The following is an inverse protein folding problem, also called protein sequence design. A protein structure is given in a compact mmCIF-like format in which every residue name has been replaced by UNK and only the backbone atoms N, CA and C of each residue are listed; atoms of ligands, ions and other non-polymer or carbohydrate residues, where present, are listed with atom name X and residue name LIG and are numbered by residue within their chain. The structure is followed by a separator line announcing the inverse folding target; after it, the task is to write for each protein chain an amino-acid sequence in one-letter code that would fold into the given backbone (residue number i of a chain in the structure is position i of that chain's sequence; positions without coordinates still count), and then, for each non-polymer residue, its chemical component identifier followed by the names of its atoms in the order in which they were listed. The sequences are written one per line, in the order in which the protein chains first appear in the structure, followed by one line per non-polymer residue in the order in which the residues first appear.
data_IF_476554112540
#
_entry.id   IF_476554112540
#
_cell.length_a   1.000
_cell.length_b   1.000
_cell.length_c   1.000
_cell.angle_alpha   90.00
_cell.angle_beta   90.00
_cell.angle_gamma   90.00
#
_symmetry.space_group_name_H-M   'P 1'
#
loop_
_entity.id
_entity.type
_entity.pdbx_description
1 polymer ?
#
# COMPACT_ATOMS: atom_id res chain seq x y z
N UNK A 1 68.77 27.54 15.03
CA UNK A 1 67.71 26.30 16.19
C UNK A 1 66.99 26.46 14.84
N UNK A 2 66.59 25.02 14.63
CA UNK A 2 65.98 24.43 13.66
C UNK A 2 64.89 24.88 13.15
N UNK A 3 64.10 24.66 11.57
CA UNK A 3 63.19 24.65 10.79
C UNK A 3 61.98 23.62 11.35
N UNK A 4 60.77 24.18 11.00
CA UNK A 4 59.70 22.99 10.30
C UNK A 4 58.13 22.85 11.14
N UNK A 5 57.48 23.68 10.17
CA UNK A 5 55.80 23.48 9.63
C UNK A 5 54.92 22.74 10.68
N UNK A 6 53.49 22.93 10.45
CA UNK A 6 52.12 22.02 10.49
C UNK A 6 51.28 23.13 10.26
N UNK A 7 50.30 23.80 9.56
CA UNK A 7 49.53 23.43 8.60
C UNK A 7 49.10 22.53 9.16
N UNK A 8 47.42 23.02 9.31
CA UNK A 8 46.39 22.11 9.38
C UNK A 8 45.26 23.06 8.84
N UNK A 9 45.70 22.71 7.35
CA UNK A 9 44.11 22.85 6.81
C UNK A 9 43.24 22.32 7.17
N UNK A 10 42.03 22.62 7.74
CA UNK A 10 40.47 22.00 8.18
C UNK A 10 39.92 22.28 6.78
N UNK A 11 40.10 21.12 6.22
CA UNK A 11 39.19 20.46 5.18
C UNK A 11 37.97 20.84 5.46
N UNK A 12 36.86 21.50 4.83
CA UNK A 12 35.99 21.75 4.46
C UNK A 12 35.54 19.87 3.77
N UNK A 13 35.21 19.28 4.46
CA UNK A 13 34.08 17.97 4.10
C UNK A 13 32.68 19.09 3.51
N UNK A 14 33.15 19.12 2.28
CA UNK A 14 32.17 19.32 1.25
C UNK A 14 31.39 17.70 1.43
N UNK A 15 29.91 17.27 2.21
CA UNK A 15 29.38 16.78 2.13
C UNK A 15 28.76 16.76 0.90
N UNK A 16 28.68 16.22 -0.39
CA UNK A 16 28.03 16.07 -1.53
C UNK A 16 26.61 16.39 -0.87
N UNK A 17 26.21 17.26 -1.58
CA UNK A 17 24.32 16.68 -0.92
C UNK A 17 24.03 15.97 -1.93
N UNK A 18 23.55 14.37 -1.24
CA UNK A 18 22.92 13.52 -1.92
C UNK A 18 21.58 13.85 -2.30
N UNK A 19 21.93 12.95 -3.71
CA UNK A 19 20.32 13.28 -4.55
C UNK A 19 19.18 13.01 -3.88
N UNK A 20 18.25 14.61 -4.08
CA UNK A 20 17.21 14.64 -3.31
C UNK A 20 16.25 13.43 -3.03
N UNK A 21 16.40 12.30 -4.47
CA UNK A 21 15.59 11.54 -4.55
C UNK A 21 16.28 10.33 -3.43
N UNK A 22 17.28 9.87 -3.37
CA UNK A 22 18.41 9.33 -2.55
C UNK A 22 18.14 9.04 -0.96
N UNK A 23 17.94 10.73 -0.30
CA UNK A 23 17.05 10.73 0.85
C UNK A 23 16.05 10.53 0.83
N UNK A 24 14.96 10.71 0.22
CA UNK A 24 13.70 10.03 0.05
C UNK A 24 13.38 8.55 0.21
N UNK A 25 14.23 7.40 -1.03
CA UNK A 25 14.67 6.33 -0.87
C UNK A 25 15.36 5.95 0.91
N UNK A 26 16.12 6.50 1.06
CA UNK A 26 16.70 6.26 2.38
C UNK A 26 15.65 6.43 3.17
N UNK A 27 15.09 7.18 3.36
CA UNK A 27 14.08 6.77 4.63
C UNK A 27 12.51 6.45 4.21
N UNK A 28 12.84 5.68 3.25
CA UNK A 28 11.61 4.70 2.81
C UNK A 28 12.63 3.17 3.30
N UNK A 29 13.60 3.29 2.61
CA UNK A 29 14.30 1.50 3.14
C UNK A 29 14.38 1.70 4.52
N UNK A 30 14.83 3.10 5.57
CA UNK A 30 14.85 2.74 7.07
C UNK A 30 13.50 2.62 7.92
N UNK A 31 12.84 3.36 7.32
CA UNK A 31 11.07 3.10 7.68
C UNK A 31 10.73 1.26 7.60
N UNK A 32 10.70 1.08 6.30
CA UNK A 32 10.35 -0.82 6.17
C UNK A 32 11.19 -1.87 7.15
N UNK A 33 12.46 -1.04 7.57
CA UNK A 33 13.25 -1.74 8.48
C UNK A 33 13.07 -1.80 9.69
N UNK A 34 12.71 -0.51 10.27
CA UNK A 34 12.29 -0.21 11.68
C UNK A 34 10.61 -0.93 12.07
N UNK A 35 9.61 -0.63 10.66
CA UNK A 35 8.55 -1.56 11.10
C UNK A 35 8.39 -2.81 10.48
N UNK A 36 9.74 -3.28 10.18
CA UNK A 36 9.54 -4.99 10.03
C UNK A 36 10.27 -5.52 11.40
N UNK A 37 11.07 -4.66 11.88
CA UNK A 37 11.20 -5.21 13.41
C UNK A 37 10.44 -4.34 14.55
N UNK A 38 9.48 -4.09 14.46
CA UNK A 38 8.04 -4.03 15.08
C UNK A 38 8.52 -2.39 15.99
N UNK A 39 9.34 -1.55 15.60
CA UNK A 39 10.56 -0.66 16.19
C UNK A 39 9.31 0.76 15.95
N UNK A 40 8.32 0.81 14.84
CA UNK A 40 7.92 1.72 14.34
C UNK A 40 6.47 1.43 13.69
N UNK A 41 5.48 1.80 13.95
CA UNK A 41 3.52 1.48 13.26
C UNK A 41 3.99 1.70 11.70
N UNK A 42 3.75 1.42 10.54
CA UNK A 42 3.63 1.65 9.30
C UNK A 42 2.67 2.79 9.03
N UNK A 43 2.05 3.61 9.79
CA UNK A 43 1.89 4.62 9.96
C UNK A 43 2.69 5.85 10.51
N UNK A 44 3.68 5.47 11.19
CA UNK A 44 4.91 6.16 11.42
C UNK A 44 5.93 5.95 9.97
N UNK A 45 5.72 5.17 9.87
CA UNK A 45 6.77 4.45 8.40
C UNK A 45 6.36 5.61 7.35
N UNK A 46 4.94 6.10 6.98
CA UNK A 46 4.59 6.41 5.99
C UNK A 46 4.71 7.98 5.77
N UNK A 47 4.38 8.41 7.46
CA UNK A 47 4.49 9.47 8.22
C UNK A 47 6.17 10.45 7.93
N UNK A 48 7.13 9.45 8.39
CA UNK A 48 8.49 9.60 7.93
C UNK A 48 8.81 9.55 6.23
N UNK A 49 8.43 8.88 5.60
CA UNK A 49 8.76 9.05 4.14
C UNK A 49 7.92 10.43 3.59
N UNK A 50 6.71 10.89 4.05
CA UNK A 50 5.73 12.33 3.75
C UNK A 50 6.74 13.41 4.19
N UNK A 51 7.01 12.82 5.98
CA UNK A 51 8.16 14.63 5.84
C UNK A 51 9.40 14.71 5.78
N UNK A 52 10.06 13.25 5.01
CA UNK A 52 11.30 13.53 4.14
C UNK A 52 11.07 13.99 2.85
N UNK A 53 10.19 14.04 2.06
CA UNK A 53 9.53 14.22 0.95
C UNK A 53 9.53 15.70 1.23
N UNK A 54 8.78 16.61 2.31
CA UNK A 54 8.53 17.64 2.02
C UNK A 54 9.53 18.39 2.68
N UNK A 55 10.66 17.86 3.33
CA UNK A 55 11.94 18.30 4.07
C UNK A 55 12.91 18.51 2.62
N UNK A 56 13.14 17.68 1.26
CA UNK A 56 13.68 17.58 0.64
C UNK A 56 13.07 18.70 -0.51
N UNK A 57 12.14 18.18 -0.93
CA UNK A 57 11.60 18.79 -2.18
C UNK A 57 10.49 20.15 -2.23
N UNK A 58 9.86 20.18 -0.81
CA UNK A 58 8.67 20.74 -0.62
C UNK A 58 7.86 21.50 -1.16
N UNK A 59 6.69 22.05 -1.51
CA UNK A 59 5.96 22.08 -2.01
C UNK A 59 5.87 22.31 -4.03
N UNK A 60 5.50 21.98 -4.71
CA UNK A 60 6.02 22.07 -6.25
C UNK A 60 5.74 23.82 -6.48
N UNK A 61 6.70 24.36 -6.93
CA UNK A 61 7.07 25.72 -7.40
C UNK A 61 6.43 26.05 -8.41
N UNK A 62 6.18 27.27 -8.21
CA UNK A 62 4.80 28.12 -9.46
C UNK A 62 5.32 27.47 -10.27
N UNK A 63 7.00 27.76 -11.01
CA UNK A 63 7.85 27.60 -12.26
C UNK A 63 8.43 26.63 -12.24
N UNK A 64 8.00 25.22 -11.84
CA UNK A 64 8.38 24.38 -11.89
C UNK A 64 8.79 23.64 -13.42
N UNK A 65 7.88 24.49 -14.28
CA UNK A 65 8.09 23.99 -15.64
C UNK A 65 9.54 24.47 -16.51
N UNK A 66 10.74 25.52 -15.36
CA UNK A 66 11.33 25.52 -15.56
C UNK A 66 12.80 25.16 -15.29
N UNK A 67 12.80 24.06 -14.26
CA UNK A 67 13.37 23.27 -14.11
C UNK A 67 14.28 22.24 -15.15
N UNK A 68 15.48 21.90 -14.63
CA UNK A 68 16.07 20.71 -15.60
C UNK A 68 15.05 19.34 -15.68
N UNK A 69 15.29 19.25 -16.72
CA UNK A 69 14.29 17.61 -17.04
C UNK A 69 14.93 16.64 -15.60
N UNK A 70 16.40 16.82 -15.66
CA UNK A 70 16.91 15.80 -14.11
C UNK A 70 16.41 15.88 -13.08
N UNK A 71 15.90 17.12 -12.52
CA UNK A 71 15.18 17.34 -11.29
C UNK A 71 13.55 17.35 -11.49
N UNK A 72 13.40 17.46 -12.38
CA UNK A 72 11.99 16.97 -12.89
C UNK A 72 12.03 15.79 -12.70
N UNK A 73 12.66 14.62 -13.19
CA UNK A 73 12.67 13.12 -13.34
C UNK A 73 12.80 12.44 -11.66
N UNK A 74 13.74 13.52 -11.01
CA UNK A 74 14.31 12.80 -9.39
C UNK A 74 13.03 13.33 -8.58
N UNK A 75 12.30 14.22 -9.02
CA UNK A 75 10.74 14.56 -8.25
C UNK A 75 9.54 14.15 -8.53
N UNK A 76 8.90 13.51 -9.70
CA UNK A 76 8.25 12.65 -10.00
C UNK A 76 8.15 11.12 -9.30
N UNK A 77 10.23 10.62 -9.56
CA UNK A 77 10.20 9.32 -8.35
C UNK A 77 9.73 9.90 -7.30
N UNK A 78 10.39 10.70 -6.75
CA UNK A 78 9.87 10.90 -5.74
C UNK A 78 7.96 11.15 -5.33
N UNK A 79 7.60 11.65 -6.00
CA UNK A 79 6.35 11.77 -5.88
C UNK A 79 5.43 10.95 -6.01
N UNK A 80 5.98 9.92 -7.23
CA UNK A 80 5.11 8.16 -6.93
C UNK A 80 5.36 7.98 -6.10
N UNK A 81 6.96 7.84 -5.48
CA UNK A 81 7.07 6.84 -4.36
C UNK A 81 6.06 7.39 -3.37
N UNK A 82 5.57 8.96 -2.67
CA UNK A 82 5.14 9.18 -2.02
C UNK A 82 3.50 9.34 -2.34
N UNK A 83 3.34 8.91 -3.60
CA UNK A 83 2.10 8.70 -3.79
C UNK A 83 1.50 7.22 -3.94
N UNK A 84 2.18 5.78 -4.11
CA UNK A 84 2.31 5.17 -3.54
C UNK A 84 2.03 4.56 -2.40
N UNK A 85 3.09 4.80 -1.45
CA UNK A 85 2.88 4.82 0.13
C UNK A 85 1.39 5.67 0.82
N UNK A 86 1.44 7.16 0.32
CA UNK A 86 0.30 7.79 1.54
C UNK A 86 -0.80 7.76 0.67
N UNK A 87 -1.43 7.82 -0.35
CA UNK A 87 -2.37 7.60 -1.34
C UNK A 87 -2.72 8.96 -1.18
N UNK A 88 -2.23 10.51 -0.23
CA UNK A 88 -2.49 11.31 -0.65
C UNK A 88 -2.87 11.77 -2.03
N UNK A 89 -4.23 12.54 -1.82
CA UNK A 89 -4.49 12.84 -4.02
C UNK A 89 -3.57 14.33 -4.20
N UNK A 90 -3.13 14.97 -3.26
CA UNK A 90 -2.10 16.69 -3.38
C UNK A 90 -1.28 15.65 -3.79
N UNK A 91 -0.41 14.77 -3.41
CA UNK A 91 1.12 14.06 -4.11
C UNK A 91 0.65 13.38 -5.31
N UNK A 92 -0.76 13.12 -5.29
CA UNK A 92 -1.15 12.13 -6.96
C UNK A 92 -0.94 13.62 -7.45
N UNK A 93 -1.40 14.53 -7.97
CA UNK A 93 -1.99 15.57 -8.40
C UNK A 93 -0.32 16.26 -8.60
N UNK A 94 0.41 16.58 -8.16
CA UNK A 94 1.88 16.69 -8.02
C UNK A 94 2.63 16.04 -8.88
N UNK A 95 2.84 14.80 -8.69
CA UNK A 95 3.27 13.30 -10.10
C UNK A 95 2.40 13.62 -11.24
N UNK A 96 1.37 13.65 -11.15
CA UNK A 96 0.39 14.04 -12.22
C UNK A 96 0.78 15.65 -13.27
N UNK A 97 1.13 16.26 -12.46
CA UNK A 97 1.48 17.91 -12.91
C UNK A 97 2.92 17.82 -13.48
N UNK A 98 3.94 17.10 -12.44
CA UNK A 98 5.87 16.75 -12.80
C UNK A 98 5.32 15.79 -14.46
N UNK A 99 4.82 14.60 -14.40
CA UNK A 99 4.42 13.70 -15.42
C UNK A 99 4.15 14.61 -16.91
N UNK A 100 2.97 15.28 -16.99
CA UNK A 100 2.68 16.10 -17.36
C UNK A 100 3.59 16.64 -18.98
N UNK A 101 4.43 17.45 -17.65
CA UNK A 101 5.64 18.44 -18.37
C UNK A 101 6.85 17.68 -18.84
N UNK A 102 7.08 16.66 -18.32
CA UNK A 102 7.97 15.30 -18.57
C UNK A 102 7.42 14.85 -19.76
N UNK A 103 6.27 14.37 -19.98
CA UNK A 103 5.89 14.15 -21.56
C UNK A 103 5.93 15.04 -22.34
N UNK A 104 5.51 16.66 -22.17
CA UNK A 104 5.56 17.56 -23.35
C UNK A 104 6.90 17.45 -23.37
N UNK A 105 8.52 17.36 -22.56
CA UNK A 105 9.13 17.66 -23.25
C UNK A 105 9.93 16.27 -23.93
N UNK A 106 9.46 15.15 -24.41
CA UNK A 106 9.43 13.62 -25.08
C UNK A 106 10.24 12.97 -24.30
N UNK A 107 9.91 12.87 -22.83
CA UNK A 107 10.68 11.75 -21.77
C UNK A 107 9.97 10.50 -21.78
N UNK A 108 11.27 9.89 -21.92
CA UNK A 108 10.91 8.36 -22.25
C UNK A 108 9.97 7.94 -20.79
N UNK A 109 8.90 6.96 -21.11
CA UNK A 109 7.98 6.27 -19.98
C UNK A 109 7.40 6.78 -19.82
N UNK A 110 6.39 7.53 -20.59
CA UNK A 110 5.05 8.11 -20.67
C UNK A 110 3.94 7.36 -20.48
N UNK A 111 3.88 6.29 -21.25
CA UNK A 111 2.99 5.26 -20.62
C UNK A 111 3.17 4.35 -19.36
N UNK A 112 4.36 4.63 -18.79
CA UNK A 112 4.29 3.49 -17.72
C UNK A 112 3.74 4.82 -16.49
N UNK A 113 4.12 5.89 -16.70
CA UNK A 113 3.70 7.29 -16.04
C UNK A 113 2.22 7.29 -15.85
N UNK A 114 1.90 7.05 -17.19
CA UNK A 114 -0.13 7.37 -17.42
C UNK A 114 -0.31 6.40 -16.43
N UNK A 115 0.00 5.23 -16.72
CA UNK A 115 -0.73 3.45 -16.13
C UNK A 115 -0.65 3.65 -14.44
N UNK A 116 0.84 4.43 -13.91
CA UNK A 116 1.11 4.25 -12.28
C UNK A 116 -0.27 5.60 -12.02
N UNK A 117 -0.44 6.65 -12.72
CA UNK A 117 -0.54 7.77 -11.94
C UNK A 117 -2.79 7.48 -12.27
N UNK A 118 -2.96 6.58 -13.58
CA UNK A 118 -4.28 6.16 -13.41
C UNK A 118 -4.59 5.56 -12.03
N UNK A 119 -3.67 4.20 -12.13
CA UNK A 119 -3.94 3.53 -10.66
C UNK A 119 -3.66 3.76 -9.34
N UNK A 120 -3.35 5.24 -8.85
CA UNK A 120 -2.86 5.86 -8.09
C UNK A 120 -4.63 6.36 -8.40
N UNK A 121 -5.16 6.95 -9.08
CA UNK A 121 -6.26 7.55 -8.80
C UNK A 121 -7.33 6.80 -8.31
N UNK A 122 -7.07 5.88 -9.37
CA UNK A 122 -8.13 4.67 -9.17
C UNK A 122 -7.96 3.99 -7.30
N UNK A 123 -6.89 4.34 -6.68
CA UNK A 123 -6.84 3.62 -5.63
C UNK A 123 -7.37 4.32 -4.16
N UNK A 124 -7.18 6.09 -4.76
CA UNK A 124 -7.91 7.11 -3.89
C UNK A 124 -9.52 7.32 -4.51
N UNK A 125 -9.82 6.42 -5.31
CA UNK A 125 -11.29 6.28 -5.82
C UNK A 125 -11.96 7.27 -6.35
N UNK A 126 -10.70 7.89 -7.40
CA UNK A 126 -10.98 9.20 -8.42
C UNK A 126 -11.39 8.34 -9.87
N UNK A 127 -12.01 7.33 -9.91
CA UNK A 127 -12.54 6.61 -11.06
C UNK A 127 -12.21 8.33 -12.55
N UNK A 128 -13.04 9.14 -12.98
CA UNK A 128 -12.98 9.89 -13.34
C UNK A 128 -11.57 10.34 -14.45
N UNK A 129 -10.85 10.85 -13.10
CA UNK A 129 -9.53 11.36 -12.88
C UNK A 129 -8.61 10.09 -14.06
N UNK A 130 -8.79 8.86 -13.44
CA UNK A 130 -7.98 7.32 -13.74
C UNK A 130 -8.37 7.63 -15.36
N UNK A 131 -10.17 7.80 -15.95
CA UNK A 131 -10.54 7.22 -17.10
C UNK A 131 -9.57 8.51 -17.75
N UNK A 132 -9.54 9.66 -17.63
CA UNK A 132 -8.82 10.53 -18.50
C UNK A 132 -7.59 10.23 -18.82
N UNK A 133 -6.68 10.09 -17.90
CA UNK A 133 -5.71 9.46 -17.96
C UNK A 133 -5.18 8.51 -19.11
N UNK A 134 -6.10 7.42 -19.18
CA UNK A 134 -5.83 6.08 -19.87
C UNK A 134 -6.47 6.67 -21.25
N UNK A 135 -7.47 7.84 -21.47
CA UNK A 135 -7.87 8.09 -22.75
C UNK A 135 -8.52 7.15 -23.89
N UNK A 136 -7.90 6.30 -24.60
CA UNK A 136 -8.79 4.87 -25.21
C UNK A 136 -8.82 3.49 -24.48
N UNK A 137 -7.87 3.52 -23.49
CA UNK A 137 -7.89 2.64 -22.73
C UNK A 137 -8.70 2.37 -21.63
N UNK A 138 -9.16 4.05 -21.66
CA UNK A 138 -10.01 4.00 -20.30
C UNK A 138 -11.27 2.66 -19.98
N UNK A 139 -11.53 2.15 -20.95
CA UNK A 139 -12.18 0.84 -20.42
C UNK A 139 -11.63 -0.36 -19.70
N UNK A 140 -10.79 -0.23 -19.14
CA UNK A 140 -9.54 -0.78 -18.38
C UNK A 140 -9.51 -0.87 -16.99
N UNK A 141 -10.11 0.49 -16.79
CA UNK A 141 -10.55 1.12 -15.67
C UNK A 141 -11.57 0.32 -14.99
N UNK A 142 -11.46 0.08 -13.88
CA UNK A 142 -13.21 -0.43 -13.29
C UNK A 142 -14.14 0.54 -13.02
N UNK A 143 -15.40 0.13 -13.27
CA UNK A 143 -16.28 0.98 -12.69
C UNK A 143 -17.04 1.17 -11.20
N UNK A 144 -16.60 2.35 -10.82
CA UNK A 144 -16.89 2.37 -9.51
C UNK A 144 -18.62 2.55 -9.02
N UNK A 145 -19.22 1.20 -8.19
CA UNK A 145 -20.60 1.59 -7.66
C UNK A 145 -20.37 1.88 -5.84
N UNK A 146 -20.43 3.31 -6.00
CA UNK A 146 -19.96 3.94 -4.31
C UNK A 146 -21.54 4.19 -3.72
N UNK A 147 -21.88 3.60 -2.31
CA UNK A 147 -22.48 4.30 -1.48
C UNK A 147 -22.77 5.23 -1.27
N UNK A 148 -23.54 6.15 -1.23
CA UNK A 148 -24.03 7.87 -0.91
C UNK A 148 -23.30 7.94 0.34
N UNK A 149 -23.30 7.45 1.35
CA UNK A 149 -22.77 7.66 2.95
C UNK A 149 -22.67 6.45 3.76
N UNK A 150 -21.21 5.94 4.11
CA UNK A 150 -21.15 5.35 5.20
C UNK A 150 -20.27 5.84 6.31
N UNK A 151 -20.55 5.15 7.34
CA UNK A 151 -20.22 5.51 8.44
C UNK A 151 -19.17 4.24 8.94
N UNK A 152 -18.15 3.87 9.24
CA UNK A 152 -16.86 2.96 9.67
C UNK A 152 -16.06 2.29 8.26
N UNK A 153 -16.02 0.87 8.79
CA UNK A 153 -14.76 0.32 7.54
C UNK A 153 -15.98 -0.09 6.63
N UNK A 154 -15.55 -0.12 5.12
CA UNK A 154 -15.87 -0.58 3.97
C UNK A 154 -15.28 -1.27 3.12
N UNK A 155 -15.27 -2.08 2.08
CA UNK A 155 -14.93 -2.83 0.81
C UNK A 155 -15.69 -2.54 -0.22
N UNK A 156 -14.77 -2.67 -1.40
CA UNK A 156 -14.86 -3.19 -2.64
C UNK A 156 -15.00 -4.82 -2.78
N UNK A 157 -15.77 -5.17 -3.70
CA UNK A 157 -16.04 -6.45 -4.28
C UNK A 157 -16.20 -5.75 -5.59
N UNK A 158 -14.92 -7.35 -6.37
CA UNK A 158 -15.26 -7.44 -7.30
C UNK A 158 -16.32 -7.98 -8.02
N UNK A 159 -17.11 -7.20 -9.13
CA UNK A 159 -17.81 -7.66 -10.48
C UNK A 159 -17.31 -8.11 -11.32
N UNK A 160 -18.07 -8.53 -12.57
CA UNK A 160 -17.84 -8.32 -14.14
C UNK A 160 -16.41 -8.60 -14.34
N UNK A 161 -15.63 -9.90 -13.53
CA UNK A 161 -14.11 -9.92 -13.83
C UNK A 161 -13.16 -8.98 -13.29
N UNK A 162 -13.78 -8.36 -12.62
CA UNK A 162 -13.08 -6.90 -11.69
C UNK A 162 -13.34 -5.33 -12.81
N UNK A 163 -14.13 -5.34 -13.97
CA UNK A 163 -14.78 -4.01 -14.34
C UNK A 163 -15.65 -3.55 -13.32
N UNK A 164 -16.41 -4.23 -12.87
CA UNK A 164 -17.07 -3.19 -11.71
C UNK A 164 -16.68 -3.58 -10.17
N UNK A 165 -16.40 -2.25 -9.57
CA UNK A 165 -16.47 -2.22 -7.83
C UNK A 165 -17.31 -1.76 -6.98
N UNK A 166 -17.84 -2.68 -6.54
CA UNK A 166 -18.83 -2.43 -5.32
C UNK A 166 -18.77 -1.86 -4.54
N UNK A 167 -19.06 -0.56 -3.92
CA UNK A 167 -18.93 -0.22 -2.26
C UNK A 167 -19.85 -1.58 -1.40
N UNK A 168 -19.36 -1.81 -0.44
CA UNK A 168 -20.06 -2.54 0.94
C UNK A 168 -19.22 -2.60 2.35
N UNK A 169 -20.56 -2.15 3.09
CA UNK A 169 -19.77 -2.69 4.68
C UNK A 169 -19.24 -3.63 4.54
N UNK A 170 -18.26 -3.17 5.89
CA UNK A 170 -16.90 -4.30 6.43
C UNK A 170 -17.98 -5.02 8.04
N UNK A 171 -18.16 -6.07 7.74
CA UNK A 171 -18.52 -6.86 9.04
C UNK A 171 -17.75 -7.12 9.55
N UNK A 172 -17.56 -6.08 11.70
CA UNK A 172 -17.03 -5.99 12.43
C UNK A 172 -17.50 -6.74 13.62
N UNK A 173 -18.60 -7.17 14.13
CA UNK A 173 -19.46 -7.72 14.51
C UNK A 173 -19.33 -8.85 15.12
N UNK A 174 -19.55 -9.45 16.11
CA UNK A 174 -19.68 -10.89 16.10
C UNK A 174 -17.51 -11.30 16.55
N UNK A 175 -17.43 -12.56 16.27
CA UNK A 175 -16.25 -12.73 16.27
C UNK A 175 -15.50 -13.27 15.12
N UNK A 176 -14.66 -12.41 14.60
CA UNK A 176 -14.29 -12.32 12.95
C UNK A 176 -12.86 -13.07 13.19
N UNK A 177 -12.35 -13.53 11.95
CA UNK A 177 -11.16 -13.85 11.48
C UNK A 177 -10.99 -12.98 10.22
N UNK A 178 -10.32 -11.54 10.58
CA UNK A 178 -9.89 -11.09 9.49
C UNK A 178 -8.05 -11.10 8.99
N UNK A 179 -8.30 -11.31 7.48
CA UNK A 179 -6.74 -11.73 6.86
C UNK A 179 -6.26 -10.99 6.23
N UNK A 180 -5.37 -9.96 6.28
CA UNK A 180 -4.90 -9.28 5.48
C UNK A 180 -4.19 -9.49 4.53
N UNK A 181 -4.16 -9.98 2.97
CA UNK A 181 -3.73 -10.39 2.31
C UNK A 181 -3.69 -10.22 0.78
N UNK A 182 -3.07 -10.25 -0.14
CA UNK A 182 -2.46 -9.87 -1.26
C UNK A 182 -2.53 -10.95 -2.50
N UNK A 183 -3.18 -11.13 -3.53
CA UNK A 183 -3.04 -11.95 -4.55
C UNK A 183 -1.74 -12.32 -4.81
N UNK A 184 -1.17 -11.77 -5.43
CA UNK A 184 0.56 -12.05 -5.50
C UNK A 184 1.14 -12.20 -4.70
N UNK A 185 1.05 -12.31 -3.06
CA UNK A 185 1.92 -12.75 -2.20
C UNK A 185 2.00 -14.02 -2.18
N UNK A 186 3.22 -14.71 -2.27
CA UNK A 186 3.33 -16.24 -2.37
C UNK A 186 3.05 -16.73 -0.90
N UNK A 187 3.02 -15.94 0.28
CA UNK A 187 2.91 -16.22 1.81
C UNK A 187 1.52 -16.26 2.07
N UNK A 188 0.87 -15.55 1.32
CA UNK A 188 -0.63 -15.40 1.33
C UNK A 188 -1.14 -16.84 0.78
N UNK A 189 -0.78 -16.64 -0.68
CA UNK A 189 -1.53 -17.80 -0.98
C UNK A 189 -0.76 -19.42 -0.36
N UNK A 190 -0.14 -19.25 0.14
CA UNK A 190 0.36 -20.32 1.18
C UNK A 190 -0.66 -20.73 2.55
N UNK A 191 -1.07 -19.34 3.19
CA UNK A 191 -1.75 -19.01 4.10
C UNK A 191 -3.14 -19.85 4.05
N UNK A 192 -3.86 -18.95 2.87
CA UNK A 192 -4.85 -19.31 2.16
C UNK A 192 -4.97 -20.97 2.39
N UNK A 193 -4.51 -21.42 1.16
CA UNK A 193 -4.41 -22.70 0.90
C UNK A 193 -4.13 -23.67 2.04
N UNK A 194 -3.88 -23.19 3.36
CA UNK A 194 -3.83 -23.87 4.74
C UNK A 194 -5.20 -23.77 5.02
N UNK A 195 -5.56 -22.85 5.10
CA UNK A 195 -7.00 -22.43 5.74
C UNK A 195 -8.01 -23.35 5.20
N UNK A 196 -8.02 -23.22 3.28
CA UNK A 196 -9.16 -23.82 2.83
C UNK A 196 -8.97 -25.41 2.71
N UNK A 197 -7.76 -26.03 3.05
CA UNK A 197 -7.82 -27.65 2.72
C UNK A 197 -7.17 -28.05 4.03
N UNK A 198 -6.97 -27.88 5.02
CA UNK A 198 -6.25 -28.23 6.42
C UNK A 198 -7.72 -28.02 7.34
N UNK A 199 -8.36 -29.71 7.49
CA UNK A 199 -9.30 -30.14 8.53
C UNK A 199 -9.17 -29.32 10.05
N UNK A 200 -8.27 -29.20 10.56
CA UNK A 200 -7.91 -27.94 11.81
C UNK A 200 -8.46 -27.05 11.46
N UNK A 201 -9.01 -26.63 10.19
CA UNK A 201 -9.36 -24.68 10.34
C UNK A 201 -10.85 -25.06 9.90
N UNK A 202 -11.57 -26.01 9.84
CA UNK A 202 -13.17 -26.19 9.41
C UNK A 202 -13.78 -25.73 9.64
N UNK A 203 -13.63 -25.34 11.30
CA UNK A 203 -14.56 -24.31 12.57
C UNK A 203 -14.87 -22.99 12.47
N UNK A 204 -13.44 -22.93 12.04
CA UNK A 204 -13.04 -21.01 11.45
C UNK A 204 -13.40 -20.45 10.17
N UNK A 205 -13.19 -21.55 9.66
CA UNK A 205 -13.51 -20.88 7.26
C UNK A 205 -14.64 -19.76 7.80
N UNK A 206 -15.98 -20.00 8.46
CA UNK A 206 -16.95 -19.33 7.98
C UNK A 206 -17.10 -17.86 9.08
N UNK A 207 -15.56 -17.66 9.54
CA UNK A 207 -15.40 -16.56 10.50
C UNK A 207 -14.67 -15.72 9.36
N UNK A 208 -13.68 -16.24 8.55
CA UNK A 208 -12.76 -15.72 7.87
C UNK A 208 -13.25 -14.70 7.00
N UNK A 209 -12.68 -13.11 6.94
CA UNK A 209 -12.32 -12.35 6.28
C UNK A 209 -11.47 -11.92 5.55
N UNK A 210 -11.57 -11.83 4.38
CA UNK A 210 -10.11 -11.69 3.53
C UNK A 210 -10.32 -10.05 3.31
N UNK A 211 -9.12 -9.42 3.25
CA UNK A 211 -8.93 -7.97 3.10
C UNK A 211 -7.78 -7.77 2.09
N UNK A 212 -7.78 -7.13 1.27
CA UNK A 212 -6.58 -6.48 0.33
C UNK A 212 -6.40 -5.46 0.65
N UNK A 213 -5.18 -4.84 0.97
CA UNK A 213 -5.07 -3.20 1.21
C UNK A 213 -5.40 -2.80 0.33
N UNK A 214 -5.68 -1.18 0.58
CA UNK A 214 -6.01 -0.19 -0.64
C UNK A 214 -4.48 0.06 -1.21
N UNK A 215 -4.18 -0.14 -2.56
CA UNK A 215 -2.98 0.28 -2.94
C UNK A 215 -2.75 0.12 -4.66
N UNK A 216 -2.37 1.39 -5.46
CA UNK A 216 -2.35 1.38 -6.83
C UNK A 216 -1.81 0.30 -7.86
N UNK A 217 -1.19 -0.27 -7.46
CA UNK A 217 -0.39 -1.47 -8.23
C UNK A 217 -1.49 -2.94 -7.87
N UNK A 218 -2.67 -2.85 -7.85
CA UNK A 218 -3.34 -3.45 -7.64
C UNK A 218 -4.17 -4.45 -8.74
N UNK A 219 -4.30 -5.83 -8.83
CA UNK A 219 -5.16 -6.30 -9.98
C UNK A 219 -6.48 -6.61 -10.05
N UNK A 220 -7.26 -5.81 -9.92
CA UNK A 220 -8.80 -6.34 -9.69
C UNK A 220 -9.27 -7.91 -10.68
N UNK A 221 -8.51 -7.96 -12.01
CA UNK A 221 -8.61 -9.11 -12.46
C UNK A 221 -8.10 -10.63 -11.60
N UNK A 222 -6.69 -10.20 -10.79
CA UNK A 222 -6.53 -11.52 -10.00
C UNK A 222 -7.30 -11.56 -8.87
N UNK A 223 -8.02 -10.55 -8.34
CA UNK A 223 -8.89 -10.42 -7.28
C UNK A 223 -9.93 -11.45 -8.00
N UNK A 224 -10.94 -10.73 -9.05
CA UNK A 224 -11.69 -11.55 -9.66
C UNK A 224 -11.74 -13.22 -10.08
N UNK A 225 -10.60 -13.66 -10.39
CA UNK A 225 -9.75 -14.62 -10.78
C UNK A 225 -9.84 -15.78 -9.26
N UNK A 226 -9.30 -15.09 -8.26
CA UNK A 226 -9.62 -15.88 -7.15
C UNK A 226 -11.04 -16.13 -6.56
N UNK A 227 -11.91 -14.77 -6.59
CA UNK A 227 -13.02 -14.83 -6.04
C UNK A 227 -14.35 -15.78 -6.73
N UNK A 228 -13.54 -16.36 -8.18
CA UNK A 228 -14.20 -17.34 -8.87
C UNK A 228 -13.91 -18.69 -8.68
N UNK A 229 -12.72 -18.62 -7.77
CA UNK A 229 -12.12 -20.42 -7.76
C UNK A 229 -12.35 -20.43 -5.91
N UNK A 230 -12.88 -19.54 -5.42
CA UNK A 230 -12.43 -20.07 -3.75
C UNK A 230 -13.86 -19.23 -3.13
N UNK A 231 -14.09 -19.87 -2.16
CA UNK A 231 -15.67 -20.11 -1.40
C UNK A 231 -15.23 -19.14 -0.29
N UNK A 232 -13.85 -18.30 0.07
CA UNK A 232 -13.67 -17.00 0.74
C UNK A 232 -13.02 -15.98 -0.02
N UNK A 233 -13.95 -14.69 -0.24
CA UNK A 233 -13.69 -14.38 -1.44
C UNK A 233 -12.39 -12.89 -0.64
N UNK A 234 -11.78 -12.17 -1.84
CA UNK A 234 -10.91 -11.35 -1.35
C UNK A 234 -11.84 -10.03 -1.58
N UNK A 235 -11.91 -8.92 -0.63
CA UNK A 235 -12.80 -7.75 -0.50
C UNK A 235 -11.50 -6.63 -0.03
N UNK A 236 -11.07 -5.51 -1.30
CA UNK A 236 -10.22 -4.38 -1.06
C UNK A 236 -10.71 -3.36 -0.18
N UNK A 237 -10.08 -3.38 1.02
CA UNK A 237 -10.19 -1.97 1.97
C UNK A 237 -10.80 -0.79 0.89
N UNK A 238 -11.99 0.00 1.33
CA UNK A 238 -12.13 1.10 0.26
C UNK A 238 -11.29 2.48 0.43
N UNK A 239 -11.28 2.34 1.80
CA UNK A 239 -9.97 3.44 2.89
C UNK A 239 -9.31 2.82 3.31
N UNK A 240 -8.29 2.56 3.90
CA UNK A 240 -7.47 1.89 4.96
C UNK A 240 -7.25 2.89 6.35
N UNK A 241 -7.79 3.88 6.15
CA UNK A 241 -7.77 4.67 7.31
C UNK A 241 -8.59 4.66 8.40
N UNK A 242 -9.68 4.06 7.60
CA UNK A 242 -10.97 3.48 8.49
C UNK A 242 -11.25 2.23 9.10
N UNK A 243 -9.76 1.62 8.77
CA UNK A 243 -9.32 0.72 9.35
C UNK A 243 -8.76 0.67 10.69
N UNK A 244 -9.11 1.66 11.66
CA UNK A 244 -8.23 2.12 12.80
C UNK A 244 -7.62 1.22 13.46
N UNK A 245 -8.23 -0.36 13.65
CA UNK A 245 -7.59 -1.34 14.25
C UNK A 245 -6.23 -2.28 13.46
N UNK A 246 -6.39 -1.91 12.32
CA UNK A 246 -5.31 -2.69 11.46
C UNK A 246 -3.88 -1.83 11.69
N UNK A 247 -2.91 -2.24 12.41
CA UNK A 247 -1.52 -1.32 12.47
C UNK A 247 -0.72 -2.05 11.62
N UNK A 248 -0.90 -2.47 10.65
CA UNK A 248 -0.03 -2.99 9.81
C UNK A 248 -1.04 -3.87 8.45
N UNK A 249 -0.61 -3.72 7.49
CA UNK A 249 -1.13 -3.89 6.36
C UNK A 249 -0.28 -4.93 5.21
N UNK A 250 1.20 -5.74 5.90
CA UNK A 250 1.66 -6.49 5.56
C UNK A 250 1.12 -7.70 5.48
N UNK A 251 1.34 -8.41 4.55
CA UNK A 251 0.61 -9.94 4.17
C UNK A 251 1.31 -11.17 4.48
N UNK A 252 0.77 -12.22 4.44
CA UNK A 252 -0.32 -12.26 5.23
C UNK A 252 -0.55 -11.70 7.00
N UNK A 253 -1.31 -11.04 7.16
CA UNK A 253 -1.61 -10.47 8.88
C UNK A 253 -2.92 -10.79 9.40
N UNK A 254 -2.80 -11.66 9.96
CA UNK A 254 -4.28 -12.18 10.65
C UNK A 254 -4.84 -11.17 12.16
N UNK A 255 -6.09 -11.08 12.15
CA UNK A 255 -6.48 -10.24 13.17
C UNK A 255 -7.65 -11.12 13.88
N UNK A 256 -8.06 -11.77 14.65
CA UNK A 256 -9.01 -11.88 15.50
C UNK A 256 -9.56 -10.60 16.04
N UNK A 257 -10.57 -9.96 15.86
CA UNK A 257 -11.82 -9.73 16.02
C UNK A 257 -13.00 -10.17 16.89
N UNK A 258 -13.08 -9.59 17.84
CA UNK A 258 -14.72 -9.59 18.72
C UNK A 258 -15.01 -8.24 19.03
N UNK A 259 -16.42 -8.09 18.48
CA UNK A 259 -17.03 -6.87 18.49
C UNK A 259 -16.51 -5.61 18.00
N UNK A 260 -15.56 -5.69 16.62
CA UNK A 260 -14.78 -4.10 16.29
C UNK A 260 -13.22 -4.30 17.06
N UNK A 261 -12.97 -5.52 18.60
CA UNK A 261 -11.95 -4.98 18.60
C UNK A 261 -10.80 -5.98 18.49
N UNK A 262 -9.58 -5.81 18.62
CA UNK A 262 -7.95 -6.77 18.10
C UNK A 262 -8.54 -7.38 19.71
N UNK A 263 -8.36 -8.73 19.39
CA UNK A 263 -8.05 -9.50 20.71
C UNK A 263 -6.85 -10.48 20.91
N UNK A 264 -6.44 -11.05 19.43
CA UNK A 264 -5.12 -10.83 18.82
C UNK A 264 -4.94 -11.14 17.23
N UNK A 265 -3.17 -10.81 17.11
CA UNK A 265 -2.67 -10.77 15.89
C UNK A 265 -1.75 -12.02 15.73
N UNK A 266 -1.32 -12.20 14.26
CA UNK A 266 -0.59 -12.86 14.09
C UNK A 266 -0.23 -12.56 12.56
N UNK A 267 1.17 -12.33 12.77
CA UNK A 267 1.61 -11.59 11.46
C UNK A 267 3.13 -12.57 10.36
N UNK A 268 2.81 -12.95 9.14
CA UNK A 268 3.36 -13.71 8.44
C UNK A 268 2.83 -15.35 8.00
N UNK A 269 3.02 -16.14 7.63
CA UNK A 269 3.42 -17.31 7.64
C UNK A 269 4.82 -17.62 6.79
N UNK A 270 5.72 -17.99 7.69
CA UNK A 270 6.92 -18.41 7.54
C UNK A 270 7.04 -19.81 7.36
N UNK A 271 8.15 -20.27 6.26
CA UNK A 271 8.51 -22.37 6.22
C UNK A 271 7.05 -22.82 5.98
N UNK A 272 7.30 -24.09 6.00
CA UNK A 272 6.17 -24.74 5.17
C UNK A 272 5.01 -25.16 6.33
N UNK A 273 4.78 -24.73 7.23
CA UNK A 273 4.14 -25.35 8.26
C UNK A 273 3.41 -23.91 8.60
N UNK A 274 3.95 -22.74 8.20
CA UNK A 274 3.64 -21.11 8.77
C UNK A 274 3.05 -21.02 10.00
N UNK A 275 2.04 -20.07 10.34
CA UNK A 275 1.68 -19.85 11.55
C UNK A 275 0.90 -20.74 12.09
N UNK A 276 0.90 -21.71 11.54
CA UNK A 276 -0.69 -22.80 11.38
C UNK A 276 -1.24 -22.63 13.17
N UNK A 277 -0.50 -23.38 14.03
CA UNK A 277 -0.37 -23.97 15.82
C UNK A 277 -0.86 -22.58 16.60
N UNK A 278 0.22 -21.57 16.31
CA UNK A 278 -0.30 -19.90 16.52
C UNK A 278 -1.14 -19.63 16.23
N UNK A 279 -2.07 -19.94 15.20
CA UNK A 279 -3.89 -19.52 14.29
C UNK A 279 -4.43 -20.33 15.14
N UNK A 280 -4.37 -21.51 15.63
CA UNK A 280 -5.04 -22.95 15.86
C UNK A 280 -5.24 -22.63 17.80
N UNK A 281 -3.91 -22.04 18.06
CA UNK A 281 -4.14 -21.75 19.29
C UNK A 281 -4.65 -20.30 19.63
N UNK A 282 -4.66 -19.30 18.83
CA UNK A 282 -5.29 -18.02 19.04
C UNK A 282 -7.20 -18.50 18.57
N UNK A 283 -7.48 -18.72 17.94
CA UNK A 283 -8.79 -19.29 17.69
C UNK A 283 -9.21 -20.35 19.15
N UNK A 284 -8.39 -21.25 19.81
CA UNK A 284 -8.90 -21.46 20.79
C UNK A 284 -8.98 -20.92 21.95
N UNK A 285 -8.54 -19.79 22.11
CA UNK A 285 -8.44 -18.91 23.09
C UNK A 285 -9.60 -18.03 23.04
N UNK A 286 -10.17 -18.14 22.37
CA UNK A 286 -11.74 -17.80 22.19
C UNK A 286 -12.85 -18.50 22.89
N UNK A 287 -12.51 -19.40 23.74
CA UNK A 287 -13.56 -20.93 23.87
C UNK A 287 -14.09 -21.65 23.43
N UNK A 288 -13.95 -21.64 21.71
CA UNK A 288 -14.19 -22.41 20.55
C UNK A 288 -12.94 -23.98 20.20
N UNK A 289 -13.48 -24.67 20.41
CA UNK A 289 -12.72 -25.91 19.74
C UNK A 289 -12.25 -26.00 18.19
N UNK A 290 -11.64 -26.42 17.62
CA UNK A 290 -10.93 -25.89 16.21
C UNK A 290 -11.90 -27.07 15.67
#
# INVERSE_FOLDING_TARGET
MYVSASLYTLLLTITTASDPLDAVLAAQQEGMTLASQGKISERDERLRISETYDRVFGPLPERFQELPSEQLTARYRAAELIAHYTLDPARIDHAESIAAELDRRGSVGREDRRRFLAAAWLAVRREDRARALLGADADTVPRLRLLPQQHGPSVLRTEEEGRVLVQEPFETAGLRLVVVVHPQCGYSREALAALENDPAFESLRSHVQLLVPQEPRLSFADIAAWNARHTIPMRVAFDRERFDWVDSWATPTFYLLRDGRVVGRIAGWPGQHGNRDALLALWRSTGRSP
#
